data_IF_058813606570
#
_entry.id   IF_058813606570
#
_cell.length_a   1.000
_cell.length_b   1.000
_cell.length_c   1.000
_cell.angle_alpha   90.00
_cell.angle_beta   90.00
_cell.angle_gamma   90.00
#
_symmetry.space_group_name_H-M   'P 1'
#
loop_
_entity.id
_entity.type
_entity.pdbx_description
1 polymer ?
#
# COMPACT_ATOMS: atom_id res chain seq x y z
N UNK A 1 -23.88 -28.37 -19.45
CA UNK A 1 -22.04 -27.43 -19.81
C UNK A 1 -22.16 -26.02 -19.35
N UNK A 2 -23.42 -25.36 -19.27
CA UNK A 2 -23.73 -23.90 -19.36
C UNK A 2 -23.33 -23.46 -18.06
N UNK A 3 -23.64 -24.13 -17.18
CA UNK A 3 -23.60 -23.86 -15.69
C UNK A 3 -22.21 -23.38 -14.82
N UNK A 4 -21.31 -24.79 -16.08
CA UNK A 4 -20.19 -24.82 -14.99
C UNK A 4 -19.19 -23.36 -16.04
N UNK A 5 -19.15 -22.81 -16.66
CA UNK A 5 -18.67 -21.46 -17.00
C UNK A 5 -19.10 -20.95 -16.16
N UNK A 6 -20.29 -20.42 -16.14
CA UNK A 6 -20.37 -19.60 -14.99
C UNK A 6 -19.76 -19.64 -13.47
N UNK A 7 -20.07 -20.88 -12.67
CA UNK A 7 -19.21 -21.42 -11.91
C UNK A 7 -17.54 -20.82 -11.81
N UNK A 8 -17.08 -21.07 -13.13
CA UNK A 8 -15.70 -20.56 -12.82
C UNK A 8 -15.39 -19.69 -12.88
N UNK A 9 -16.20 -18.69 -13.98
CA UNK A 9 -15.97 -17.52 -14.09
C UNK A 9 -16.16 -16.60 -12.54
N UNK A 10 -17.41 -16.95 -11.40
CA UNK A 10 -17.41 -16.40 -10.35
C UNK A 10 -16.19 -16.77 -9.87
N UNK A 11 -15.76 -17.66 -9.43
CA UNK A 11 -13.86 -18.43 -9.00
C UNK A 11 -13.07 -17.48 -9.34
N UNK A 12 -12.96 -16.96 -10.43
CA UNK A 12 -11.57 -16.12 -10.86
C UNK A 12 -11.97 -14.57 -10.62
N UNK A 13 -13.29 -14.27 -10.27
CA UNK A 13 -13.61 -12.76 -9.81
C UNK A 13 -13.26 -13.04 -8.50
N UNK A 14 -13.15 -14.06 -7.72
CA UNK A 14 -13.26 -14.25 -6.34
C UNK A 14 -11.72 -14.03 -5.98
N UNK A 15 -11.00 -14.89 -6.87
CA UNK A 15 -9.56 -15.15 -6.78
C UNK A 15 -8.89 -13.53 -6.93
N UNK A 16 -9.16 -13.07 -8.02
CA UNK A 16 -8.41 -12.00 -8.37
C UNK A 16 -8.81 -10.67 -7.30
N UNK A 17 -10.01 -10.42 -6.53
CA UNK A 17 -10.07 -9.68 -5.68
C UNK A 17 -9.27 -9.99 -4.84
N UNK A 18 -9.15 -11.50 -4.03
CA UNK A 18 -8.27 -12.05 -3.05
C UNK A 18 -6.80 -11.56 -3.17
N UNK A 19 -6.22 -11.93 -4.77
CA UNK A 19 -4.95 -11.43 -5.08
C UNK A 19 -4.24 -9.78 -4.96
N UNK A 20 -5.48 -9.05 -4.99
CA UNK A 20 -5.38 -7.81 -5.05
C UNK A 20 -5.58 -7.08 -3.75
N UNK A 21 -6.10 -7.76 -2.44
CA UNK A 21 -6.55 -7.19 -1.66
C UNK A 21 -5.15 -7.95 -0.42
N UNK A 22 -4.49 -8.87 -0.97
CA UNK A 22 -3.32 -9.46 -0.41
C UNK A 22 -2.35 -8.72 -0.43
N UNK A 23 -1.92 -8.72 -1.81
CA UNK A 23 -0.73 -7.60 -2.38
C UNK A 23 -1.20 -5.87 -1.41
N UNK A 24 -1.96 -5.73 -1.83
CA UNK A 24 -2.25 -4.47 -1.05
C UNK A 24 -1.48 -4.37 0.43
N UNK A 25 -1.89 -5.34 1.30
CA UNK A 25 -1.69 -5.59 2.57
C UNK A 25 -0.03 -5.78 2.47
N UNK A 26 0.30 -6.57 1.74
CA UNK A 26 1.86 -7.06 1.84
C UNK A 26 2.37 -5.37 1.49
N UNK A 27 2.24 -4.47 0.69
CA UNK A 27 2.51 -3.44 0.25
C UNK A 27 2.60 -2.27 1.67
N UNK A 28 1.46 -2.52 2.42
CA UNK A 28 1.35 -1.59 3.42
C UNK A 28 2.07 -2.25 4.78
N UNK A 29 2.19 -3.86 5.00
CA UNK A 29 3.02 -4.17 6.03
C UNK A 29 4.47 -3.50 5.60
N UNK A 30 5.22 -3.59 4.33
CA UNK A 30 6.58 -3.67 3.90
C UNK A 30 6.77 -2.15 4.47
N UNK A 31 5.57 -0.97 3.72
CA UNK A 31 5.62 0.53 4.00
C UNK A 31 5.73 0.16 5.76
N UNK A 32 5.13 0.00 6.73
CA UNK A 32 5.37 0.09 7.95
C UNK A 32 6.73 -0.50 8.62
N UNK A 33 6.91 -1.46 8.41
CA UNK A 33 8.17 -1.88 8.45
C UNK A 33 9.36 -0.97 8.35
N UNK A 34 9.59 -0.24 6.82
CA UNK A 34 10.82 0.39 6.37
C UNK A 34 10.45 1.36 7.31
N UNK A 35 9.35 1.94 7.61
CA UNK A 35 8.99 3.64 8.28
C UNK A 35 9.40 3.42 9.36
N UNK A 36 9.18 2.35 9.92
CA UNK A 36 10.00 1.69 11.35
C UNK A 36 11.33 1.84 11.70
N UNK A 37 12.02 1.43 10.84
CA UNK A 37 13.24 1.20 10.68
C UNK A 37 14.08 1.97 9.98
N UNK A 38 13.91 3.15 9.38
CA UNK A 38 14.29 4.03 8.75
C UNK A 38 13.81 5.40 9.70
N UNK A 39 13.46 5.24 10.91
CA UNK A 39 13.07 6.37 11.84
C UNK A 39 12.31 7.90 11.38
N UNK A 40 11.41 6.95 10.49
CA UNK A 40 10.39 8.14 9.44
C UNK A 40 9.71 8.73 10.50
N UNK A 41 9.40 10.29 10.29
CA UNK A 41 8.75 11.56 10.44
C UNK A 41 8.31 12.03 9.61
N UNK A 42 6.51 12.08 10.05
CA UNK A 42 5.58 12.68 9.02
C UNK A 42 6.32 14.60 8.37
N UNK A 43 6.60 14.65 7.22
CA UNK A 43 6.98 16.04 6.68
C UNK A 43 5.38 17.03 7.55
N UNK A 44 4.31 16.92 7.59
CA UNK A 44 3.35 17.64 8.18
C UNK A 44 3.85 18.02 9.68
N UNK A 45 4.21 17.06 10.32
CA UNK A 45 4.61 17.38 11.88
C UNK A 45 5.90 18.40 12.22
N UNK A 46 7.30 18.56 10.74
CA UNK A 46 8.26 18.84 10.56
C UNK A 46 8.15 20.48 10.00
N UNK A 47 7.60 20.18 8.66
CA UNK A 47 7.08 21.71 8.67
C UNK A 47 5.31 22.01 8.55
N UNK A 48 5.31 22.97 9.22
CA UNK A 48 3.86 23.55 8.99
C UNK A 48 3.02 23.75 7.64
N UNK A 49 2.80 22.50 7.30
CA UNK A 49 2.50 22.12 5.56
C UNK A 49 1.95 20.82 5.37
N UNK A 50 0.81 21.01 5.13
CA UNK A 50 -0.35 19.96 4.26
C UNK A 50 0.59 19.33 3.09
N UNK A 51 2.05 18.80 3.79
CA UNK A 51 2.52 18.03 2.90
C UNK A 51 2.86 16.45 3.08
N UNK A 52 1.87 15.86 2.57
CA UNK A 52 2.14 14.54 2.68
C UNK A 52 3.67 14.10 2.33
N UNK A 53 4.37 12.71 3.24
CA UNK A 53 4.97 12.14 3.26
C UNK A 53 6.03 11.80 4.37
N UNK A 54 7.06 11.69 4.10
CA UNK A 54 7.85 10.95 5.25
C UNK A 54 9.37 11.19 5.66
N UNK A 55 9.77 12.12 5.81
CA UNK A 55 10.91 12.61 6.18
C UNK A 55 12.12 11.47 7.21
N UNK A 56 12.62 10.37 6.34
CA UNK A 56 13.68 9.55 6.86
C UNK A 56 14.98 9.64 7.12
N UNK A 57 15.92 9.26 7.89
CA UNK A 57 16.94 8.91 8.27
C UNK A 57 18.24 9.24 7.31
N UNK A 58 17.54 8.92 5.75
CA UNK A 58 18.42 9.23 4.85
C UNK A 58 18.21 10.41 4.41
N UNK A 59 17.51 11.39 4.73
CA UNK A 59 17.60 12.80 4.99
C UNK A 59 16.50 12.89 3.37
N UNK A 60 15.98 11.81 2.61
CA UNK A 60 15.04 11.79 2.06
C UNK A 60 13.15 11.45 2.76
N UNK A 61 12.47 12.00 1.60
CA UNK A 61 11.19 12.16 1.46
C UNK A 61 10.64 11.22 0.62
N UNK A 62 10.07 10.05 1.89
CA UNK A 62 9.41 8.94 1.21
C UNK A 62 8.08 8.92 1.33
N UNK A 63 7.28 8.05 0.21
CA UNK A 63 5.67 8.28 0.35
C UNK A 63 5.42 7.13 0.39
N UNK A 64 3.91 6.67 0.52
CA UNK A 64 3.62 5.69 1.32
C UNK A 64 2.54 5.15 -0.28
N UNK A 65 2.72 4.24 -0.99
CA UNK A 65 2.30 3.79 -2.39
C UNK A 65 1.24 4.30 -2.87
N UNK A 66 0.09 4.83 -1.53
CA UNK A 66 -1.47 5.12 -2.10
C UNK A 66 -1.33 6.96 -1.93
N UNK A 67 -0.33 7.27 -1.47
CA UNK A 67 0.04 8.60 -1.47
C UNK A 67 0.77 9.32 -2.49
N UNK A 68 1.48 8.29 -3.37
CA UNK A 68 2.01 9.28 -4.43
C UNK A 68 1.09 9.73 -5.77
N UNK A 69 0.29 10.87 -5.78
CA UNK A 69 -0.26 11.67 -6.84
C UNK A 69 1.10 12.49 -7.76
#
# INVERSE_FOLDING_TARGET
MKLSYIGLAILVLVLGEAALLANNRTQEDGWAEYRDSHNCKPVGDIEVSNRAGYLCDDGQVHYRWRQMR
#
